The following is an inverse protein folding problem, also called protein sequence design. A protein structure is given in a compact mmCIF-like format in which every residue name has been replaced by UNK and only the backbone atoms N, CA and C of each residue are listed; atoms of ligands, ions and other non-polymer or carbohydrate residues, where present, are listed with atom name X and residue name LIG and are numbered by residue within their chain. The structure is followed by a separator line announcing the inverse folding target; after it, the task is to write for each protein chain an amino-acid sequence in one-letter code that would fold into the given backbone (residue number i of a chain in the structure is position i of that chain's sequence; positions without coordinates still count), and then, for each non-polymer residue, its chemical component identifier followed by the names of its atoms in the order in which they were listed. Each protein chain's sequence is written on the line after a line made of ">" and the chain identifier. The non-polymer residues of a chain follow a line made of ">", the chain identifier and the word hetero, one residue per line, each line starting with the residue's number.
data_IF_872940380157
#
_entry.id   IF_872940380157
#
_cell.length_a   1.000
_cell.length_b   1.000
_cell.length_c   1.000
_cell.angle_alpha   90.00
_cell.angle_beta   90.00
_cell.angle_gamma   90.00
#
_symmetry.space_group_name_H-M   'P 1'
#
loop_
_entity.id
_entity.type
_entity.pdbx_description
1 polymer ?
#
# COMPACT_ATOMS: atom_id res chain seq x y z
N UNK A 1 4.01 16.92 -4.77
CA UNK A 1 3.58 16.04 -4.70
C UNK A 1 3.21 15.69 -3.94
N UNK A 2 2.27 14.37 -3.59
CA UNK A 2 1.10 14.04 -3.30
C UNK A 2 1.83 12.81 -1.82
N UNK A 3 1.43 13.07 -0.69
CA UNK A 3 1.91 12.19 -0.09
C UNK A 3 1.08 11.28 0.90
N UNK A 4 0.52 10.07 1.13
CA UNK A 4 0.26 9.70 2.38
C UNK A 4 0.58 8.43 2.83
N UNK A 5 0.53 8.85 4.31
CA UNK A 5 1.52 7.36 4.91
C UNK A 5 0.60 7.19 6.07
N UNK A 6 0.09 5.36 6.55
CA UNK A 6 -0.47 5.26 7.52
C UNK A 6 0.04 4.05 8.09
N UNK A 7 -0.72 2.99 9.37
CA UNK A 7 -0.37 2.09 9.45
C UNK A 7 -1.51 1.19 9.15
N UNK A 8 -1.61 -0.53 9.42
CA UNK A 8 -2.55 -1.27 9.36
C UNK A 8 -2.30 -2.50 9.99
N UNK A 9 -3.42 -3.15 10.40
CA UNK A 9 -3.16 -4.35 11.43
C UNK A 9 -2.58 -5.55 10.40
N UNK A 10 -3.19 -5.85 9.38
CA UNK A 10 -2.98 -6.39 8.52
C UNK A 10 -1.32 -7.43 8.07
N UNK A 11 -0.92 -8.06 7.90
CA UNK A 11 0.68 -8.51 8.18
C UNK A 11 0.13 -9.55 7.45
N UNK A 12 -0.81 -10.25 6.41
CA UNK A 12 -0.28 -11.20 5.35
C UNK A 12 0.11 -11.13 4.03
N UNK A 13 1.06 -11.58 3.55
CA UNK A 13 1.76 -11.02 2.21
C UNK A 13 0.33 -11.00 1.32
N UNK A 14 -0.20 -12.24 0.98
CA UNK A 14 -0.94 -12.24 -0.05
C UNK A 14 -1.88 -11.63 -0.05
N UNK A 15 -2.51 -11.34 1.38
CA UNK A 15 -3.88 -10.45 1.63
C UNK A 15 -3.33 -9.00 1.41
N UNK A 16 -2.22 -8.79 1.46
CA UNK A 16 -1.82 -7.25 1.49
C UNK A 16 -2.01 -7.21 -0.31
N UNK A 17 -1.30 -8.13 -1.24
CA UNK A 17 -0.94 -7.58 -2.60
C UNK A 17 -2.75 -7.62 -2.83
N UNK A 18 -3.52 -8.65 -2.34
CA UNK A 18 -4.17 -8.27 -3.58
C UNK A 18 -4.94 -7.53 -3.00
N UNK A 19 -5.23 -6.83 -1.70
CA UNK A 19 -6.20 -6.08 -1.48
C UNK A 19 -5.50 -4.54 -2.16
N UNK A 20 -4.17 -4.43 -2.34
CA UNK A 20 -3.37 -2.59 -2.59
C UNK A 20 -3.66 -3.11 -4.41
N UNK A 21 -3.49 -4.45 -4.41
CA UNK A 21 -3.88 -4.23 -6.09
C UNK A 21 -5.34 -3.97 -6.41
N UNK A 22 -6.29 -4.28 -6.10
CA UNK A 22 -7.92 -4.21 -6.55
C UNK A 22 -7.34 -2.36 -6.12
N UNK A 23 -7.23 -2.18 -4.57
CA UNK A 23 -7.49 -0.42 -4.20
C UNK A 23 -6.42 0.54 -5.83
N UNK A 24 -5.38 0.20 -5.61
CA UNK A 24 -4.53 0.82 -6.49
C UNK A 24 -5.41 0.78 -8.11
N UNK A 25 -5.96 -0.19 -8.40
CA UNK A 25 -6.91 -0.39 -9.63
C UNK A 25 -8.06 0.62 -9.50
N UNK A 26 -9.09 0.80 -8.82
CA UNK A 26 -10.39 1.24 -8.50
C UNK A 26 -10.00 2.55 -8.47
N UNK A 27 -8.94 2.99 -7.74
CA UNK A 27 -8.49 4.36 -7.90
C UNK A 27 -7.98 4.89 -9.27
N UNK A 28 -7.44 4.09 -9.64
CA UNK A 28 -7.01 4.72 -11.58
C UNK A 28 -5.51 4.54 -11.41
N UNK A 29 -4.44 4.09 -10.48
CA UNK A 29 -3.24 3.81 -10.58
C UNK A 29 -2.71 2.86 -11.32
N UNK A 30 -1.77 2.92 -12.18
CA UNK A 30 -1.38 1.66 -13.28
C UNK A 30 -0.47 1.20 -12.72
N UNK A 31 -0.10 -0.28 -12.68
CA UNK A 31 0.86 -0.45 -11.48
C UNK A 31 1.46 -1.17 -12.85
N UNK A 32 3.26 -0.23 -12.85
CA UNK A 32 4.42 -0.88 -13.62
C UNK A 32 5.09 -2.21 -13.53
N UNK A 33 5.54 -2.19 -12.15
CA UNK A 33 6.70 -2.99 -11.67
C UNK A 33 6.32 -3.12 -10.11
N UNK A 34 6.70 -4.12 -9.73
CA UNK A 34 6.80 -4.60 -8.34
C UNK A 34 8.19 -4.94 -8.25
N UNK A 35 8.71 -4.73 -7.11
CA UNK A 35 9.90 -4.91 -6.38
C UNK A 35 9.65 -5.31 -5.02
N UNK A 36 10.04 -6.82 -4.46
CA UNK A 36 9.57 -7.39 -3.14
C UNK A 36 10.84 -8.29 -2.52
N UNK A 37 10.89 -7.96 -1.59
CA UNK A 37 11.93 -8.94 -0.50
C UNK A 37 11.28 -8.92 0.98
N UNK A 38 11.39 -10.67 1.21
CA UNK A 38 11.25 -11.71 2.02
C UNK A 38 12.63 -11.24 3.27
N UNK A 39 12.62 -10.97 4.06
CA UNK A 39 13.41 -10.50 5.43
C UNK A 39 13.09 -12.11 6.31
N UNK A 40 14.30 -12.44 7.31
CA UNK A 40 14.54 -13.26 7.64
C UNK A 40 14.55 -12.72 9.29
N UNK A 41 13.90 -13.73 10.28
CA UNK A 41 13.23 -14.82 9.89
C UNK A 41 11.53 -14.30 9.56
N UNK A 42 11.40 -12.82 9.59
CA UNK A 42 9.97 -12.66 9.11
C UNK A 42 10.24 -11.15 8.50
N UNK A 43 8.89 -10.66 7.79
CA UNK A 43 9.22 -9.42 7.38
C UNK A 43 8.70 -9.17 6.17
N UNK A 44 8.59 -8.55 4.87
CA UNK A 44 7.95 -8.47 3.86
C UNK A 44 8.12 -6.70 3.45
N UNK A 45 8.81 -6.54 2.66
CA UNK A 45 8.94 -5.04 1.64
C UNK A 45 8.18 -5.54 0.46
N UNK A 46 7.56 -4.73 0.02
CA UNK A 46 6.39 -4.69 -1.18
C UNK A 46 6.88 -3.00 -1.90
N UNK A 47 7.46 -2.74 -3.20
CA UNK A 47 7.40 -1.76 -3.77
C UNK A 47 6.86 -1.52 -5.27
N UNK A 48 5.81 -0.61 -5.43
CA UNK A 48 4.97 -0.32 -6.56
C UNK A 48 5.49 0.66 -7.28
N UNK A 49 6.43 -0.06 -8.49
CA UNK A 49 6.07 1.50 -9.38
C UNK A 49 5.28 1.73 -10.10
N UNK A 50 4.07 3.03 -10.35
CA UNK A 50 2.98 3.24 -10.64
C UNK A 50 3.44 4.63 -11.63
N UNK A 51 2.45 4.60 -12.81
CA UNK A 51 3.02 6.06 -13.86
C UNK A 51 2.86 7.09 -12.58
N UNK A 52 3.62 8.12 -12.64
CA UNK A 52 4.00 9.10 -11.72
C UNK A 52 4.31 8.59 -10.30
N UNK A 53 3.72 7.71 -9.98
CA UNK A 53 4.02 6.93 -8.49
C UNK A 53 4.29 6.39 -8.19
N UNK A 54 4.38 5.97 -6.36
CA UNK A 54 4.78 5.05 -6.15
C UNK A 54 4.33 4.14 -4.75
N UNK A 55 4.29 3.04 -4.81
CA UNK A 55 3.43 2.74 -2.76
C UNK A 55 4.72 1.82 -2.46
N UNK A 56 4.53 2.16 -1.13
CA UNK A 56 5.33 1.34 -0.53
C UNK A 56 4.76 0.44 0.07
N UNK A 57 5.03 -0.97 0.70
CA UNK A 57 4.15 -2.21 2.17
C UNK A 57 5.45 -2.16 2.75
N UNK A 58 5.21 -2.37 3.67
CA UNK A 58 6.59 -2.77 5.30
C UNK A 58 5.67 -3.27 5.91
N UNK A 59 5.81 -5.16 5.90
CA UNK A 59 5.77 -5.43 7.36
C UNK A 59 6.36 -5.71 8.29
N UNK A 60 5.29 -5.74 9.35
CA UNK A 60 5.98 -5.86 10.70
C UNK A 60 5.11 -6.99 11.70
N UNK A 61 5.39 -8.53 11.74
CA UNK A 61 4.64 -9.24 11.57
C UNK A 61 4.42 -9.68 13.54
N UNK A 62 6.20 -9.17 13.92
CA UNK A 62 6.27 -9.22 14.69
C UNK A 62 5.72 -8.22 16.13
N UNK A 63 5.19 -7.01 15.30
CA UNK A 63 4.08 -6.18 15.76
C UNK A 63 2.84 -6.09 15.47
N UNK A 64 2.32 -7.03 14.70
CA UNK A 64 0.75 -6.88 14.00
C UNK A 64 0.44 -5.81 13.55
N UNK A 65 1.37 -4.69 12.85
CA UNK A 65 1.14 -3.72 11.83
C UNK A 65 2.23 -4.16 10.94
N UNK A 66 1.19 -3.01 9.83
CA UNK A 66 2.17 -2.95 7.98
C UNK A 66 2.36 -1.87 7.97
N UNK A 67 3.04 -0.96 7.43
CA UNK A 67 3.30 0.20 7.20
C UNK A 67 3.40 0.17 5.31
N UNK A 68 2.16 1.71 5.57
CA UNK A 68 1.80 2.08 3.99
C UNK A 68 2.25 3.30 3.42
N UNK A 69 3.26 3.46 2.71
CA UNK A 69 3.26 4.75 2.12
C UNK A 69 3.43 4.60 0.62
N UNK A 70 2.33 6.08 0.51
CA UNK A 70 1.88 6.49 -1.05
C UNK A 70 2.50 7.90 -1.43
N UNK A 71 3.04 8.08 -2.76
CA UNK A 71 3.94 9.07 -2.96
C UNK A 71 3.24 9.32 -4.50
N UNK A 72 2.82 10.62 -4.96
CA UNK A 72 1.90 10.61 -6.60
C UNK A 72 2.40 11.70 -6.94
N UNK A 73 2.26 11.81 -8.05
CA UNK A 73 2.68 13.55 -8.44
C UNK A 73 0.81 13.20 -9.41
N UNK A 74 -0.21 12.73 -9.78
CA UNK A 74 -1.21 12.59 -10.10
C UNK A 74 -2.34 13.00 -8.99
N UNK A 75 -3.02 13.94 -9.11
CA UNK A 75 -4.53 14.31 -8.35
C UNK A 75 -5.35 12.96 -7.73
N UNK A 76 -5.89 13.48 -9.44
CA UNK A 76 -7.64 12.54 -9.14
C UNK A 76 -7.18 10.99 -8.52
N UNK A 77 -6.23 9.95 -8.62
CA UNK A 77 -5.86 8.76 -8.17
C UNK A 77 -5.23 8.68 -6.82
N UNK A 78 -5.14 9.73 -6.22
CA UNK A 78 -4.28 10.08 -4.91
C UNK A 78 -5.73 10.47 -3.79
N UNK A 79 -6.19 11.06 -4.84
CA UNK A 79 -7.75 11.27 -3.82
C UNK A 79 -8.58 10.29 -3.79
N UNK A 80 -8.53 9.77 -4.63
CA UNK A 80 -9.50 8.32 -4.52
C UNK A 80 -8.69 7.58 -3.71
N UNK A 81 -7.56 7.73 -3.75
CA UNK A 81 -6.78 6.30 -2.59
C UNK A 81 -6.96 6.69 -1.14
N UNK A 82 -7.02 8.08 -1.14
CA UNK A 82 -7.12 8.58 0.23
C UNK A 82 -8.75 8.55 0.55
N UNK A 83 -9.39 8.50 -0.18
CA UNK A 83 -10.96 8.43 0.07
C UNK A 83 -11.33 7.09 0.38
N UNK A 84 -10.38 6.25 -0.37
CA UNK A 84 -10.78 4.61 -0.13
C UNK A 84 -10.36 4.37 1.30
N UNK A 85 -8.94 4.72 1.39
CA UNK A 85 -8.18 4.04 2.65
C UNK A 85 -9.33 4.48 4.27
N UNK A 86 -9.68 5.36 3.95
CA UNK A 86 -10.70 6.20 5.38
C UNK A 86 -11.92 5.19 5.78
N UNK A 87 -12.29 4.21 4.75
CA UNK A 87 -12.95 2.83 4.69
C UNK A 87 -11.80 1.61 5.28
N UNK A 88 -10.77 1.33 4.94
CA UNK A 88 -10.04 0.43 5.18
C UNK A 88 -9.84 0.85 6.49
N UNK A 89 -9.38 1.86 7.34
CA UNK A 89 -8.70 2.30 8.55
C UNK A 89 -10.30 1.74 9.64
N UNK A 90 -11.34 2.13 9.33
CA UNK A 90 -12.62 1.54 9.85
C UNK A 90 -12.36 0.18 10.09
N UNK A 91 -12.58 -0.54 9.27
CA UNK A 91 -12.56 -2.31 8.92
C UNK A 91 -10.91 -2.47 10.24
N UNK A 92 -10.01 -1.81 10.14
CA UNK A 92 -8.86 -2.63 10.43
C UNK A 92 -8.21 -2.30 11.99
N UNK A 93 -8.60 -0.78 12.15
CA UNK A 93 -8.27 -0.35 13.21
C UNK A 93 -9.73 0.06 14.35
#
# INVERSE_FOLDING_TARGET
>A
MNRLAFWINETDVKILKNKFANILEDCGFNVLSICEHYFQPYGWTGLYLLSESHLAIHTFPEENKSYIELSSCVDKPFINFTEKIKYIEKDIM
#
